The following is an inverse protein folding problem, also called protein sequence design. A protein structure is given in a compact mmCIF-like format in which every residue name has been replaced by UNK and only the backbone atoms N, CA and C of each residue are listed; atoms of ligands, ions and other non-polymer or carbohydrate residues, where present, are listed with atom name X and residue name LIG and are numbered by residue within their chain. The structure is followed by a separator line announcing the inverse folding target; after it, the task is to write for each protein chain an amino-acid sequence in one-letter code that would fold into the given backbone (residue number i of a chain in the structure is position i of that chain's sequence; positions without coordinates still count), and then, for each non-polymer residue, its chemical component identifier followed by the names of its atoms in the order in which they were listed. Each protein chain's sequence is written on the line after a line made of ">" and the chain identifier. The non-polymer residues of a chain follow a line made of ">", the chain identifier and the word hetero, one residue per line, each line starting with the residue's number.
data_IF_991515980268
#
_entry.id   IF_991515980268
#
_cell.length_a   1.000
_cell.length_b   1.000
_cell.length_c   1.000
_cell.angle_alpha   90.00
_cell.angle_beta   90.00
_cell.angle_gamma   90.00
#
_symmetry.space_group_name_H-M   'P 1'
#
loop_
_entity.id
_entity.type
_entity.pdbx_description
1 polymer ?
#
# COMPACT_ATOMS: atom_id res chain seq x y z
N UNK A 1 4.50 15.32 -49.51
CA UNK A 1 5.10 14.99 -48.48
C UNK A 1 4.65 14.79 -47.08
N UNK A 2 4.29 13.42 -46.52
CA UNK A 2 3.47 13.02 -45.58
C UNK A 2 4.10 13.02 -44.57
N UNK A 3 4.81 14.42 -43.21
CA UNK A 3 5.31 13.32 -42.36
C UNK A 3 4.30 12.47 -41.44
N UNK A 4 4.68 11.07 -41.51
CA UNK A 4 4.73 10.58 -40.45
C UNK A 4 5.16 11.03 -39.04
N UNK A 5 4.00 11.61 -38.06
CA UNK A 5 3.85 11.32 -36.81
C UNK A 5 4.73 10.38 -36.15
N UNK A 6 5.46 10.09 -35.39
CA UNK A 6 5.89 8.80 -34.69
C UNK A 6 4.85 8.93 -33.00
N UNK A 7 4.16 7.83 -32.92
CA UNK A 7 3.33 8.15 -31.56
C UNK A 7 4.45 7.14 -30.96
N UNK A 8 5.40 7.89 -30.16
CA UNK A 8 5.76 6.97 -29.33
C UNK A 8 4.99 6.89 -28.38
N UNK A 9 4.23 5.52 -28.26
CA UNK A 9 3.37 4.41 -27.03
C UNK A 9 4.51 4.25 -25.94
N UNK A 10 5.10 5.30 -25.61
CA UNK A 10 5.98 4.94 -23.82
C UNK A 10 5.54 4.36 -23.20
N UNK A 11 5.80 3.34 -22.21
CA UNK A 11 5.21 3.00 -21.03
C UNK A 11 4.84 4.11 -20.16
N UNK A 12 3.54 4.41 -19.86
CA UNK A 12 3.19 5.90 -18.79
C UNK A 12 3.41 5.30 -17.94
N UNK A 13 3.88 6.79 -17.21
CA UNK A 13 3.68 6.21 -15.55
C UNK A 13 2.27 5.67 -14.90
N UNK A 14 2.36 5.27 -14.34
CA UNK A 14 0.93 4.34 -13.45
C UNK A 14 1.11 5.34 -12.36
N UNK A 15 -0.83 5.78 -12.01
CA UNK A 15 -0.85 6.45 -11.18
C UNK A 15 0.25 6.22 -9.81
N UNK A 16 -0.15 7.24 -9.11
CA UNK A 16 0.51 6.97 -7.69
C UNK A 16 -0.77 5.88 -6.75
N UNK A 17 -0.29 5.28 -6.19
CA UNK A 17 -1.42 4.39 -5.17
C UNK A 17 -1.60 5.87 -3.92
N UNK A 18 -2.63 5.33 -4.08
CA UNK A 18 -3.08 6.63 -2.17
C UNK A 18 -3.93 5.25 -1.14
N UNK A 19 -4.21 5.72 0.09
CA UNK A 19 -4.83 5.28 0.59
C UNK A 19 -6.17 4.73 0.47
N UNK A 20 -6.08 3.46 0.71
CA UNK A 20 -8.10 3.49 0.18
C UNK A 20 -8.61 2.42 1.54
N UNK A 21 -9.96 2.47 1.96
CA UNK A 21 -10.16 1.82 3.00
C UNK A 21 -10.83 0.26 2.23
N UNK A 22 -10.73 -0.59 2.61
CA UNK A 22 -11.23 -2.10 2.63
C UNK A 22 -12.54 -2.42 3.17
N UNK A 23 -13.43 -2.32 2.02
CA UNK A 23 -14.76 -1.97 2.27
C UNK A 23 -15.64 -3.83 2.35
N UNK A 24 -14.40 -4.99 2.06
CA UNK A 24 -15.02 -6.48 1.74
C UNK A 24 -15.89 -6.41 2.84
N UNK A 25 -16.67 -7.13 3.13
CA UNK A 25 -17.53 -7.52 3.68
C UNK A 25 -17.96 -6.23 5.02
N UNK A 26 -18.10 -5.20 4.36
CA UNK A 26 -18.81 -4.27 4.83
C UNK A 26 -19.77 -3.47 3.62
N UNK A 27 -21.21 -2.78 4.22
CA UNK A 27 -22.32 -2.67 3.44
C UNK A 27 -21.24 -0.66 3.00
N UNK A 28 -21.18 -1.09 1.84
CA UNK A 28 -20.60 0.58 1.30
C UNK A 28 -21.95 1.72 1.55
N UNK A 29 -22.55 1.75 1.72
CA UNK A 29 -24.17 2.53 2.64
C UNK A 29 -23.38 2.82 3.91
N UNK A 30 -22.80 2.62 4.50
CA UNK A 30 -22.57 3.00 5.88
C UNK A 30 -21.33 3.62 6.38
N UNK A 31 -20.68 3.82 5.13
CA UNK A 31 -19.33 4.87 5.40
C UNK A 31 -19.46 5.73 3.77
N UNK A 32 -20.22 7.17 4.03
CA UNK A 32 -20.30 7.75 2.79
C UNK A 32 -18.69 7.71 1.99
N UNK A 33 -18.56 8.35 0.80
CA UNK A 33 -17.95 9.40 0.16
C UNK A 33 -17.21 9.96 0.38
N UNK A 34 -17.30 10.59 1.32
CA UNK A 34 -16.90 12.03 2.35
C UNK A 34 -16.16 11.27 3.43
N UNK A 35 -16.51 10.47 4.23
CA UNK A 35 -15.94 10.03 5.57
C UNK A 35 -14.82 9.13 4.57
N UNK A 36 -14.45 7.97 3.56
CA UNK A 36 -13.69 7.57 2.76
C UNK A 36 -12.68 8.51 2.59
N UNK A 37 -12.73 9.61 2.07
CA UNK A 37 -11.97 10.61 1.23
C UNK A 37 -11.32 10.94 2.04
N UNK A 38 -11.90 11.68 3.66
CA UNK A 38 -11.35 11.86 5.10
C UNK A 38 -10.25 11.20 5.67
N UNK A 39 -10.60 9.50 5.10
CA UNK A 39 -9.75 8.57 6.07
C UNK A 39 -8.29 8.40 5.17
N UNK A 40 -8.76 8.68 3.93
CA UNK A 40 -7.59 8.63 2.88
C UNK A 40 -6.93 9.94 3.00
N UNK A 41 -7.38 11.35 3.23
CA UNK A 41 -6.40 12.58 3.48
C UNK A 41 -5.52 12.33 4.72
N UNK A 42 -6.29 11.69 6.15
CA UNK A 42 -6.23 11.86 7.38
C UNK A 42 -4.94 10.43 6.96
N UNK A 43 -5.19 9.48 6.52
CA UNK A 43 -3.42 8.37 6.20
C UNK A 43 -2.64 9.19 5.51
N UNK A 44 -2.63 10.00 4.63
CA UNK A 44 -1.92 10.66 4.41
C UNK A 44 -0.90 11.75 4.63
N UNK A 45 -1.70 12.41 5.18
CA UNK A 45 -1.34 13.36 6.56
C UNK A 45 -0.29 12.95 7.58
N UNK A 46 -0.50 11.77 7.96
CA UNK A 46 0.04 10.73 9.18
C UNK A 46 1.30 10.00 8.58
N UNK A 47 0.69 9.27 7.16
CA UNK A 47 2.31 8.46 6.84
C UNK A 47 2.54 9.46 5.85
N UNK A 48 2.54 10.18 5.12
CA UNK A 48 2.61 10.82 3.88
C UNK A 48 2.37 9.77 2.50
N UNK A 49 2.74 9.89 1.61
CA UNK A 49 2.12 9.00 0.43
C UNK A 49 2.89 7.40 0.22
N UNK A 50 1.70 6.74 -0.31
CA UNK A 50 2.87 5.46 -0.98
C UNK A 50 4.00 5.17 -1.55
N UNK A 51 4.50 6.90 -2.36
CA UNK A 51 5.26 7.04 -2.80
C UNK A 51 6.27 7.78 -2.57
N UNK A 52 5.95 8.21 -1.18
CA UNK A 52 6.90 8.87 -0.06
C UNK A 52 6.12 8.89 1.43
N UNK A 53 6.79 7.98 1.69
CA UNK A 53 6.31 7.41 2.95
C UNK A 53 6.65 8.21 3.95
N UNK A 54 6.46 8.12 5.24
CA UNK A 54 6.57 9.00 6.60
C UNK A 54 6.73 8.35 7.90
N UNK A 55 7.37 8.35 8.96
CA UNK A 55 7.26 7.83 9.80
C UNK A 55 6.28 8.60 10.96
N UNK A 56 5.50 8.44 11.48
CA UNK A 56 5.12 9.33 12.32
C UNK A 56 6.46 9.61 13.34
N UNK A 57 6.50 10.78 14.42
CA UNK A 57 7.51 10.67 15.75
C UNK A 57 7.14 10.11 16.90
N UNK A 58 8.07 9.68 17.59
CA UNK A 58 7.99 8.71 18.52
C UNK A 58 7.28 7.02 18.26
N UNK A 59 7.89 6.61 17.26
CA UNK A 59 7.71 5.46 17.05
C UNK A 59 8.38 4.39 16.97
N UNK A 60 10.11 4.80 16.95
CA UNK A 60 11.13 4.57 16.54
C UNK A 60 11.50 3.48 15.85
N UNK A 61 10.75 3.74 14.45
CA UNK A 61 11.28 3.14 13.34
C UNK A 61 12.20 3.63 12.62
N UNK A 62 13.01 3.44 11.69
CA UNK A 62 13.67 3.53 10.68
C UNK A 62 13.46 4.74 9.47
N UNK A 63 12.92 5.62 9.13
CA UNK A 63 12.71 6.31 8.42
C UNK A 63 13.14 5.68 6.88
N UNK A 64 14.22 5.96 6.27
CA UNK A 64 14.83 5.23 5.18
C UNK A 64 14.66 3.93 5.12
N UNK A 65 14.49 2.93 6.14
CA UNK A 65 14.48 1.49 6.09
C UNK A 65 12.52 1.77 5.67
N UNK A 66 11.61 1.89 5.99
CA UNK A 66 10.90 2.38 5.86
C UNK A 66 10.37 2.92 4.53
N UNK A 67 10.93 3.77 3.86
CA UNK A 67 11.20 4.63 2.59
C UNK A 67 11.57 2.74 1.55
N UNK A 68 12.77 2.60 1.75
CA UNK A 68 13.11 1.73 0.96
C UNK A 68 11.70 0.32 1.02
N UNK A 69 11.23 -0.14 2.18
CA UNK A 69 10.73 -1.17 2.40
C UNK A 69 8.89 -0.64 1.06
N UNK A 70 8.44 0.45 1.73
CA UNK A 70 7.46 0.91 1.40
C UNK A 70 7.04 1.63 -0.26
N UNK A 71 7.91 2.32 -0.19
CA UNK A 71 8.39 3.71 -1.61
C UNK A 71 8.27 2.83 -3.00
N UNK A 72 7.79 3.59 -3.84
CA UNK A 72 8.15 2.83 -5.00
C UNK A 72 8.99 1.51 -5.49
N UNK A 73 8.30 1.11 -6.39
CA UNK A 73 9.06 -0.20 -6.72
C UNK A 73 10.22 -0.06 -7.65
N UNK A 74 11.41 0.37 -7.96
CA UNK A 74 12.30 0.45 -8.37
C UNK A 74 13.75 -0.82 -8.04
N UNK A 75 14.46 -0.95 -9.07
CA UNK A 75 15.28 -1.68 -9.49
C UNK A 75 16.48 -0.70 -9.19
N UNK A 76 17.81 -0.78 -8.66
CA UNK A 76 18.57 0.23 -8.55
C UNK A 76 20.13 -0.64 -9.33
N UNK A 77 20.76 -0.01 -9.94
CA UNK A 77 21.77 -0.13 -10.60
C UNK A 77 22.95 -1.09 -9.87
N UNK A 78 23.37 -0.99 -8.22
CA UNK A 78 23.80 -1.54 -7.44
C UNK A 78 23.17 -3.06 -6.95
N UNK A 79 22.14 -3.04 -7.46
CA UNK A 79 21.20 -4.81 -7.23
C UNK A 79 20.52 -4.25 -6.16
N UNK A 80 20.43 -3.74 -5.19
CA UNK A 80 19.19 -2.84 -4.20
C UNK A 80 18.04 -2.73 -4.67
N UNK A 81 16.92 -3.59 -3.69
CA UNK A 81 15.69 -3.85 -4.46
C UNK A 81 14.83 -2.76 -3.71
N UNK A 82 13.79 -1.57 -3.95
CA UNK A 82 12.71 -0.70 -3.29
C UNK A 82 11.61 -0.89 -3.71
N UNK A 83 10.98 -0.86 -2.49
CA UNK A 83 9.46 -0.80 -3.15
C UNK A 83 9.39 -2.48 -2.24
N UNK A 84 9.90 -3.35 -1.69
CA UNK A 84 9.93 -5.08 -1.61
C UNK A 84 8.32 -4.96 -1.15
N UNK A 85 7.50 -4.32 -0.02
CA UNK A 85 6.06 -4.58 0.29
C UNK A 85 5.26 -4.23 -0.59
N UNK A 86 5.50 -3.50 -1.76
CA UNK A 86 4.40 -2.93 -3.13
C UNK A 86 4.63 -4.13 -3.86
N UNK A 87 5.75 -4.79 -4.32
CA UNK A 87 6.06 -6.04 -5.07
C UNK A 87 5.56 -6.82 -4.88
N UNK A 88 6.01 -7.53 -3.35
CA UNK A 88 5.20 -8.75 -2.67
C UNK A 88 4.20 -8.62 -1.96
N UNK A 89 4.28 -8.19 -1.33
CA UNK A 89 2.69 -7.91 -0.13
C UNK A 89 1.51 -7.26 -0.76
N UNK A 90 1.52 -6.01 -1.05
CA UNK A 90 0.15 -4.99 -1.15
C UNK A 90 -0.26 -5.99 -2.37
N UNK A 91 -0.25 -6.71 -3.09
CA UNK A 91 -0.73 -7.57 -4.41
C UNK A 91 -2.25 -8.30 -3.25
N UNK A 92 -2.00 -8.78 -2.03
CA UNK A 92 -2.85 -9.79 -1.88
C UNK A 92 -3.31 -8.91 -0.15
N UNK A 93 -2.30 -7.86 0.60
CA UNK A 93 -2.93 -7.44 1.47
C UNK A 93 -3.41 -6.01 1.76
N UNK A 94 -3.00 -5.57 -0.16
CA UNK A 94 -3.57 -3.55 0.27
C UNK A 94 -2.41 -2.99 0.34
N UNK A 95 -2.00 -1.66 0.11
CA UNK A 95 -1.35 -0.41 0.05
C UNK A 95 -0.85 -0.36 1.80
N UNK A 96 -2.45 -0.08 2.19
CA UNK A 96 -2.69 0.28 3.53
C UNK A 96 -2.24 -1.06 4.78
N UNK A 97 -2.23 -1.89 3.90
CA UNK A 97 -2.14 -3.79 4.92
C UNK A 97 -3.15 -4.03 5.58
N UNK A 98 -4.55 -3.69 4.52
CA UNK A 98 -5.91 -3.90 5.35
C UNK A 98 -6.62 -5.15 4.67
N UNK A 99 -5.42 -5.84 4.39
CA UNK A 99 -5.92 -6.97 3.22
C UNK A 99 -6.60 -6.87 1.83
N UNK A 100 -7.07 -5.60 1.59
CA UNK A 100 -7.87 -5.28 0.33
C UNK A 100 -6.81 -5.39 -0.62
N UNK A 101 -5.84 -6.71 -0.87
CA UNK A 101 -5.47 -6.54 -1.75
C UNK A 101 -5.97 -6.68 -3.67
N UNK A 102 -5.18 -6.90 -4.96
CA UNK A 102 -5.96 -6.89 -5.90
C UNK A 102 -6.39 -8.27 -6.05
N UNK A 103 -5.62 -9.27 -5.03
CA UNK A 103 -6.19 -10.73 -5.20
C UNK A 103 -6.76 -10.94 -4.07
N UNK A 104 -7.45 -10.24 -3.19
CA UNK A 104 -7.61 -10.82 -1.95
C UNK A 104 -8.79 -11.78 -2.04
N UNK A 105 -9.81 -11.37 -2.62
CA UNK A 105 -10.80 -12.11 -2.82
C UNK A 105 -10.87 -13.48 -3.27
N UNK A 106 -9.04 -13.56 -3.95
CA UNK A 106 -9.07 -15.05 -4.58
C UNK A 106 -8.72 -16.18 -3.80
N UNK A 107 -8.44 -15.27 -2.15
CA UNK A 107 -7.80 -16.78 -1.45
C UNK A 107 -8.74 -16.74 -0.23
N UNK A 108 -8.75 -18.36 0.14
CA UNK A 108 -9.09 -18.49 0.86
C UNK A 108 -8.26 -19.36 1.97
N UNK A 109 -7.62 -19.10 3.12
CA UNK A 109 -8.31 -17.98 4.17
C UNK A 109 -8.14 -16.84 3.30
N UNK A 110 -8.90 -15.52 4.20
CA UNK A 110 -8.50 -13.97 3.16
C UNK A 110 -7.57 -14.00 3.65
N UNK A 111 -6.61 -12.85 3.34
CA UNK A 111 -5.41 -12.16 3.07
C UNK A 111 -6.19 -11.15 5.22
N UNK A 112 -4.55 -11.38 5.73
CA UNK A 112 -4.96 -10.89 7.32
C UNK A 112 -4.38 -9.23 6.84
N UNK A 113 -5.69 -8.64 7.62
CA UNK A 113 -5.58 -7.37 7.98
C UNK A 113 -4.07 -7.06 8.94
N UNK A 114 -3.20 -6.44 8.65
CA UNK A 114 -2.00 -6.34 9.55
C UNK A 114 -2.11 -4.91 10.64
N UNK A 115 -3.38 -4.13 10.09
CA UNK A 115 -3.35 -2.98 10.68
C UNK A 115 -3.95 -3.47 12.24
N UNK A 116 -4.90 -4.29 12.28
CA UNK A 116 -5.22 -5.03 13.71
C UNK A 116 -4.01 -5.34 14.61
N UNK A 117 -2.83 -5.93 14.00
CA UNK A 117 -1.91 -6.19 15.36
C UNK A 117 -2.08 -7.65 15.49
N UNK A 118 -2.82 -8.38 15.06
CA UNK A 118 -3.02 -10.40 15.40
C UNK A 118 -2.63 -10.40 14.62
N UNK A 119 -1.71 -11.14 15.12
CA UNK A 119 -0.53 -12.56 14.58
C UNK A 119 -1.58 -13.47 15.33
N UNK A 120 -1.49 -14.41 14.33
CA UNK A 120 -1.59 -16.18 14.62
C UNK A 120 -0.77 -16.74 14.80
N UNK A 121 0.31 -16.18 14.32
CA UNK A 121 2.05 -17.10 14.63
C UNK A 121 3.06 -16.32 15.63
N UNK A 122 2.86 -16.24 16.84
CA UNK A 122 3.47 -15.22 17.76
C UNK A 122 4.82 -16.10 18.54
N UNK A 123 6.00 -16.08 18.83
CA UNK A 123 6.78 -16.27 19.89
C UNK A 123 6.00 -15.82 21.61
N UNK A 124 5.05 -14.92 21.51
CA UNK A 124 4.60 -14.39 22.94
C UNK A 124 2.93 -15.38 22.95
N UNK A 125 2.24 -15.45 24.11
CA UNK A 125 0.82 -15.57 23.62
C UNK A 125 0.16 -14.89 23.40
N UNK A 126 -1.04 -14.67 22.37
CA UNK A 126 -1.52 -14.05 21.62
C UNK A 126 -2.14 -12.92 22.64
N UNK A 127 -2.10 -11.73 22.38
CA UNK A 127 -2.41 -10.43 23.56
C UNK A 127 -1.59 -10.13 24.54
N UNK A 128 -0.52 -10.63 24.72
CA UNK A 128 0.44 -10.51 25.54
C UNK A 128 1.07 -9.10 25.62
#
# INVERSE_FOLDING_TARGET
>A
MFSAAVLVSGCGQSDSPGFRINLDGYDPAEVSAAEREAIGETMEEFFGTPDVPRVPPGLGLDAERIAVAAGPVEGRADGAQHGGYRQQCAVCHGISGDGAGALATTFDPYPRDFRLGVFKYTTTRAGA
#
